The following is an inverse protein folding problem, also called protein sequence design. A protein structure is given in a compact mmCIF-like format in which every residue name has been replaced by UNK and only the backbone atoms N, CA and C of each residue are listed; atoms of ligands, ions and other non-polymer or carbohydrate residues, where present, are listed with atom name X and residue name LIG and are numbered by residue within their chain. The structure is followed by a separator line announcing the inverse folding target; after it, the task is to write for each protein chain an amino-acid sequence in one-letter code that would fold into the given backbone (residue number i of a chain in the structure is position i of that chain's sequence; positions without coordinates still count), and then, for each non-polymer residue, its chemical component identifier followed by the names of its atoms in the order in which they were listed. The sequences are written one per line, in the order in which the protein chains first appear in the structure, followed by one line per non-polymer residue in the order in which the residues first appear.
data_IF_333615906441
#
_entry.id   IF_333615906441
#
_cell.length_a   1.000
_cell.length_b   1.000
_cell.length_c   1.000
_cell.angle_alpha   90.00
_cell.angle_beta   90.00
_cell.angle_gamma   90.00
#
_symmetry.space_group_name_H-M   'P 1'
#
loop_
_entity.id
_entity.type
_entity.pdbx_description
1 polymer ?
#
# COMPACT_ATOMS: atom_id res chain seq x y z
N UNK A 1 1.72 15.39 -8.28
CA UNK A 1 1.22 13.88 -8.06
C UNK A 1 1.40 13.81 -5.85
N UNK A 2 -0.07 14.08 -5.69
CA UNK A 2 0.11 13.41 -3.95
C UNK A 2 0.46 11.76 -3.42
N UNK A 3 0.89 11.89 -2.79
CA UNK A 3 0.97 9.85 -2.68
C UNK A 3 -0.78 9.43 -1.95
N UNK A 4 -1.52 10.15 -1.76
CA UNK A 4 -2.81 9.79 -1.88
C UNK A 4 -3.67 9.51 -2.99
N UNK A 5 -2.92 10.46 -3.84
CA UNK A 5 -3.78 10.76 -4.91
C UNK A 5 -3.06 9.11 -5.95
N UNK A 6 -1.89 9.02 -5.85
CA UNK A 6 -1.54 7.73 -6.65
C UNK A 6 -2.12 6.35 -6.42
N UNK A 7 -3.01 6.49 -5.24
CA UNK A 7 -3.29 4.76 -5.28
C UNK A 7 -4.32 4.65 -6.29
N UNK A 8 -5.02 5.70 -6.80
CA UNK A 8 -6.17 6.29 -7.80
C UNK A 8 -5.54 5.61 -8.67
N UNK A 9 -4.63 5.67 -9.29
CA UNK A 9 -4.05 5.21 -10.75
C UNK A 9 -3.40 3.93 -10.83
N UNK A 10 -4.13 2.47 -9.78
CA UNK A 10 -3.18 1.54 -9.79
C UNK A 10 -4.15 0.82 -11.22
N UNK A 11 -3.42 0.07 -11.57
CA UNK A 11 -3.86 -0.50 -12.76
C UNK A 11 -4.42 -2.00 -12.02
N UNK A 12 -4.04 -2.30 -11.29
CA UNK A 12 -4.12 -3.73 -10.61
C UNK A 12 -3.69 -3.69 -9.03
N UNK A 13 -4.30 -4.33 -8.10
CA UNK A 13 -3.84 -4.53 -6.77
C UNK A 13 -3.98 -6.17 -6.18
N UNK A 14 -2.88 -6.07 -5.57
CA UNK A 14 -2.47 -7.67 -5.28
C UNK A 14 -2.74 -7.78 -3.41
N UNK A 15 -3.46 -8.05 -2.99
CA UNK A 15 -3.69 -8.51 -1.91
C UNK A 15 -3.20 -9.99 -1.73
N UNK A 16 -2.54 -10.16 -0.19
CA UNK A 16 -1.56 -11.12 -0.07
C UNK A 16 -2.12 -11.23 1.77
N UNK A 17 -2.61 -12.89 1.97
CA UNK A 17 -3.13 -12.59 3.24
C UNK A 17 -2.12 -13.96 3.05
N UNK A 18 -1.25 -14.29 4.56
CA UNK A 18 -0.40 -15.17 5.16
C UNK A 18 0.13 -15.97 3.77
N UNK A 19 0.94 -15.26 2.49
CA UNK A 19 1.71 -15.40 1.89
C UNK A 19 0.93 -16.00 0.95
N UNK A 20 -0.18 -15.90 0.48
CA UNK A 20 -1.10 -16.60 -0.43
C UNK A 20 -1.44 -14.82 -1.28
N UNK A 21 -1.66 -14.96 -2.29
CA UNK A 21 -1.75 -14.27 -3.07
C UNK A 21 -3.00 -13.75 -4.24
N UNK A 22 -3.51 -12.95 -4.46
CA UNK A 22 -4.52 -12.49 -5.08
C UNK A 22 -4.91 -11.32 -5.75
N UNK A 23 -5.27 -11.42 -7.15
CA UNK A 23 -4.89 -10.37 -7.60
C UNK A 23 -6.33 -9.40 -8.21
N UNK A 24 -6.82 -8.19 -8.48
CA UNK A 24 -8.08 -7.64 -8.70
C UNK A 24 -7.52 -6.88 -9.42
N UNK A 25 -7.97 -6.65 -10.73
CA UNK A 25 -7.33 -5.88 -12.26
C UNK A 25 -8.56 -4.72 -11.55
N UNK A 26 -7.81 -3.04 -12.19
CA UNK A 26 -8.93 -1.92 -12.03
C UNK A 26 -10.36 -2.27 -13.16
N UNK A 27 -11.02 -1.76 -12.59
CA UNK A 27 -12.43 -1.49 -12.86
C UNK A 27 -13.42 -3.08 -12.16
N UNK A 28 -12.92 -3.87 -11.91
CA UNK A 28 -13.43 -5.21 -11.36
C UNK A 28 -13.87 -4.79 -9.43
N UNK A 29 -15.23 -5.47 -8.85
CA UNK A 29 -15.83 -5.04 -8.59
C UNK A 29 -15.23 -5.09 -7.10
N UNK A 30 -13.73 -6.17 -6.80
CA UNK A 30 -13.33 -6.22 -5.94
C UNK A 30 -12.19 -5.06 -5.26
N UNK A 31 -11.35 -4.65 -6.62
CA UNK A 31 -10.72 -3.27 -6.83
C UNK A 31 -11.23 -2.29 -6.54
N UNK A 32 -12.50 -2.35 -7.23
CA UNK A 32 -13.66 -0.91 -6.90
C UNK A 32 -13.65 -0.74 -5.36
N UNK A 33 -13.90 -1.61 -4.82
CA UNK A 33 -14.30 -1.96 -3.40
C UNK A 33 -13.03 -1.87 -2.45
N UNK A 34 -11.89 -2.30 -2.89
CA UNK A 34 -10.73 -1.83 -1.98
C UNK A 34 -10.39 -0.28 -1.92
N UNK A 35 -10.90 0.11 -3.21
CA UNK A 35 -10.59 1.70 -3.63
C UNK A 35 -11.36 2.70 -3.34
N UNK A 36 -12.81 2.64 -2.68
CA UNK A 36 -13.71 2.93 -2.00
C UNK A 36 -13.14 2.87 -0.25
N UNK A 37 -13.29 1.87 0.06
CA UNK A 37 -12.63 2.13 1.53
C UNK A 37 -11.22 2.91 1.77
N UNK A 38 -10.29 2.43 0.62
CA UNK A 38 -8.67 2.92 0.81
C UNK A 38 -8.97 4.31 1.11
N UNK A 39 -9.73 5.08 0.51
CA UNK A 39 -9.95 6.41 -0.47
C UNK A 39 -10.82 6.76 1.20
N UNK A 40 -11.43 6.24 1.51
CA UNK A 40 -12.19 6.67 3.05
C UNK A 40 -11.40 7.20 4.10
N UNK A 41 -10.69 5.69 4.28
CA UNK A 41 -9.20 5.92 5.39
C UNK A 41 -8.51 7.07 5.14
N UNK A 42 -8.16 7.38 3.48
CA UNK A 42 -7.50 8.39 3.46
C UNK A 42 -7.57 9.95 3.59
N UNK A 43 -9.37 10.15 3.62
CA UNK A 43 -9.77 11.59 3.27
C UNK A 43 -9.12 12.53 4.13
N UNK A 44 -8.28 12.86 5.45
CA UNK A 44 -7.85 13.33 6.52
C UNK A 44 -6.59 12.83 6.54
N UNK A 45 -6.13 11.94 5.90
CA UNK A 45 -4.38 11.47 6.06
C UNK A 45 -3.59 12.77 5.79
N UNK A 46 -1.91 12.97 6.24
CA UNK A 46 -1.14 13.67 6.54
C UNK A 46 0.15 12.55 5.93
N UNK A 47 0.73 13.09 4.87
CA UNK A 47 2.25 12.30 4.90
C UNK A 47 3.27 13.17 5.89
N UNK A 48 3.68 12.46 6.11
CA UNK A 48 4.73 12.80 7.37
C UNK A 48 6.39 12.00 6.95
N UNK A 49 7.38 12.82 7.21
CA UNK A 49 8.31 11.93 6.59
C UNK A 49 8.57 10.29 7.25
N UNK A 50 9.05 9.51 6.55
CA UNK A 50 9.17 8.64 6.74
C UNK A 50 10.61 7.97 7.94
N UNK A 51 10.70 7.76 9.00
CA UNK A 51 11.72 7.10 9.39
C UNK A 51 12.53 5.90 9.41
N UNK A 52 11.68 4.99 9.09
CA UNK A 52 12.26 3.59 8.62
C UNK A 52 12.81 3.40 7.10
N UNK A 53 13.33 2.73 6.98
CA UNK A 53 13.54 2.47 5.56
C UNK A 53 13.36 0.64 5.54
N UNK A 54 13.06 -0.08 4.66
CA UNK A 54 12.37 -1.10 3.60
C UNK A 54 13.98 -1.98 3.78
N UNK A 55 14.30 -2.98 3.94
CA UNK A 55 15.02 -4.46 3.40
C UNK A 55 14.24 -5.13 2.42
N UNK A 56 14.81 -5.51 1.31
CA UNK A 56 13.65 -6.25 0.57
C UNK A 56 13.62 -7.54 0.86
N UNK A 57 14.89 -8.27 1.46
CA UNK A 57 14.63 -9.76 2.20
C UNK A 57 13.33 -9.60 3.45
N UNK A 58 13.07 -8.78 4.72
CA UNK A 58 13.05 -8.64 5.17
C UNK A 58 11.38 -8.42 5.17
N UNK A 59 11.17 -7.37 3.83
CA UNK A 59 9.86 -7.34 3.63
C UNK A 59 9.07 -8.33 3.37
N UNK A 60 9.62 -9.17 2.39
CA UNK A 60 9.55 -9.98 1.20
C UNK A 60 8.79 -11.24 2.16
N UNK A 61 9.83 -11.20 2.92
CA UNK A 61 9.34 -12.53 4.34
C UNK A 61 8.88 -12.11 5.49
N UNK A 62 8.46 -11.05 6.11
CA UNK A 62 7.16 -10.36 6.80
C UNK A 62 5.84 -10.49 5.66
N UNK A 63 5.94 -10.37 4.23
CA UNK A 63 4.89 -10.88 3.59
C UNK A 63 4.48 -12.06 3.09
N UNK A 64 4.66 -13.06 4.21
CA UNK A 64 4.25 -14.34 4.51
C UNK A 64 3.71 -14.58 5.67
N UNK A 65 3.32 -13.45 5.87
CA UNK A 65 2.39 -13.77 7.17
C UNK A 65 1.38 -12.11 7.30
N UNK A 66 0.38 -12.21 7.97
CA UNK A 66 -0.46 -11.42 8.16
C UNK A 66 -1.28 -10.73 6.49
N UNK A 67 -2.14 -9.78 6.56
CA UNK A 67 -2.39 -9.08 5.53
C UNK A 67 -1.79 -7.60 4.34
N UNK A 68 -1.56 -8.11 3.85
CA UNK A 68 -0.61 -6.84 2.73
C UNK A 68 -1.44 -6.47 1.14
N UNK A 69 -1.44 -5.30 0.98
CA UNK A 69 -1.71 -4.38 0.11
C UNK A 69 -0.56 -3.94 -0.70
N UNK A 70 -1.26 -4.21 -2.16
CA UNK A 70 -0.14 -3.98 -2.90
C UNK A 70 -0.34 -3.25 -4.31
N UNK A 71 -0.31 -1.95 -4.33
CA UNK A 71 -0.52 -0.93 -5.73
C UNK A 71 0.50 -1.57 -6.82
N UNK A 72 -0.38 -1.51 -8.17
CA UNK A 72 0.56 -2.03 -9.46
C UNK A 72 0.43 -0.84 -10.20
N UNK A 73 1.68 -0.41 -10.97
CA UNK A 73 1.35 0.39 -11.96
C UNK A 73 1.94 -0.36 -13.05
N UNK A 74 1.55 0.01 -14.54
CA UNK A 74 2.57 -0.68 -15.62
C UNK A 74 3.88 0.48 -15.78
N UNK A 75 4.11 2.22 -15.56
CA UNK A 75 4.96 2.65 -15.34
C UNK A 75 5.67 3.06 -14.12
N UNK A 76 7.01 3.55 -14.06
CA UNK A 76 7.67 4.34 -13.11
C UNK A 76 7.22 5.28 -12.42
N UNK A 77 6.81 5.57 -11.35
CA UNK A 77 6.28 6.79 -10.83
C UNK A 77 6.58 7.42 -9.83
N UNK A 78 7.28 8.90 -10.00
CA UNK A 78 7.98 9.44 -8.97
C UNK A 78 7.45 10.45 -7.95
N UNK A 79 7.43 10.12 -6.48
CA UNK A 79 7.19 11.18 -6.25
C UNK A 79 7.88 11.53 -4.68
N UNK A 80 8.45 13.09 -4.39
CA UNK A 80 9.66 13.11 -4.33
C UNK A 80 10.98 12.98 -4.48
N UNK A 81 10.98 12.17 -5.43
CA UNK A 81 12.77 12.04 -5.65
C UNK A 81 12.58 10.77 -5.72
N UNK A 82 11.35 9.90 -5.33
CA UNK A 82 11.54 8.42 -4.61
C UNK A 82 10.49 7.75 -5.86
N UNK A 83 11.18 6.90 -7.11
CA UNK A 83 10.76 6.19 -7.76
C UNK A 83 10.32 4.78 -7.31
N UNK A 84 9.33 4.45 -8.28
CA UNK A 84 8.19 3.08 -7.84
C UNK A 84 7.74 3.02 -8.73
N UNK A 85 7.58 1.71 -9.28
CA UNK A 85 6.25 1.05 -9.83
C UNK A 85 5.18 -0.13 -9.26
N UNK A 86 5.17 -0.11 -7.66
CA UNK A 86 4.64 -0.64 -6.85
C UNK A 86 4.45 0.24 -5.64
N UNK A 87 3.62 -0.07 -4.92
CA UNK A 87 3.72 0.35 -3.62
C UNK A 87 2.93 -0.68 -2.18
N UNK A 88 3.42 -1.37 -1.16
CA UNK A 88 3.47 -2.16 -0.71
C UNK A 88 2.81 -1.26 0.96
N UNK A 89 2.09 -2.11 1.24
CA UNK A 89 1.56 -1.68 2.74
C UNK A 89 0.55 -2.94 3.39
N UNK A 90 1.59 -2.86 4.80
CA UNK A 90 0.42 -3.75 5.62
C UNK A 90 -0.18 -3.23 6.30
N UNK A 91 -1.58 -3.96 6.38
CA UNK A 91 -3.13 -3.43 6.55
C UNK A 91 -3.25 -4.42 8.32
N UNK A 92 -3.01 -3.16 8.85
CA UNK A 92 -3.58 -3.94 10.67
C UNK A 92 -4.66 -2.93 10.82
N UNK A 93 -5.82 -3.54 11.56
CA UNK A 93 -6.65 -3.09 11.80
C UNK A 93 -6.81 -1.74 12.66
N UNK A 94 -5.71 -2.21 14.06
CA UNK A 94 -6.00 -0.99 14.88
C UNK A 94 -5.02 0.20 14.90
N UNK A 95 -4.26 -0.20 13.19
CA UNK A 95 -3.45 0.97 13.37
C UNK A 95 -3.84 2.15 12.63
N UNK A 96 -3.43 3.47 13.09
CA UNK A 96 -4.07 5.05 12.41
C UNK A 96 -2.91 5.34 11.86
N UNK A 97 -1.57 5.00 11.41
CA UNK A 97 -0.28 5.28 10.58
C UNK A 97 0.21 4.38 9.68
N UNK A 98 0.45 4.33 8.48
CA UNK A 98 1.40 3.08 7.92
C UNK A 98 2.56 3.67 6.94
N UNK A 99 3.90 2.81 7.05
CA UNK A 99 4.81 2.64 6.34
C UNK A 99 4.13 2.35 4.63
N UNK A 100 4.01 2.96 3.55
CA UNK A 100 4.16 3.12 2.34
C UNK A 100 5.54 2.18 1.89
N UNK A 101 6.08 0.71 1.47
CA UNK A 101 6.67 0.59 0.73
C UNK A 101 7.10 0.53 -0.72
N UNK A 102 8.05 1.19 -1.36
CA UNK A 102 8.00 1.24 -2.40
C UNK A 102 8.87 -0.25 -3.35
N UNK A 103 8.62 -0.34 -4.23
CA UNK A 103 9.24 -1.79 -5.29
C UNK A 103 10.10 -0.48 -5.99
N UNK A 104 11.05 -0.80 -6.35
CA UNK A 104 11.76 -0.63 -7.53
C UNK A 104 12.45 -1.79 -8.44
N UNK A 105 12.32 -1.98 -9.81
CA UNK A 105 12.99 -3.28 -10.57
C UNK A 105 14.56 -3.25 -9.98
N UNK A 106 15.46 -2.43 -9.87
CA UNK A 106 16.72 -2.76 -9.15
C UNK A 106 16.56 -2.77 -7.65
N UNK A 107 16.19 -3.01 -7.01
CA UNK A 107 16.13 -3.16 -5.42
C UNK A 107 15.04 -4.13 -4.52
N UNK A 108 13.82 -3.80 -5.59
CA UNK A 108 12.92 -5.22 -4.81
C UNK A 108 12.00 -3.59 -3.41
N UNK A 109 11.72 -4.55 -2.66
CA UNK A 109 11.34 -3.57 -1.75
C UNK A 109 12.06 -2.45 -0.30
N UNK A 110 12.89 -2.17 -1.28
CA UNK A 110 14.08 -1.54 -0.36
C UNK A 110 14.71 -0.04 -0.24
N UNK A 111 14.51 0.21 0.85
CA UNK A 111 15.00 1.68 0.34
C UNK A 111 14.15 2.73 1.50
N UNK A 112 14.25 4.16 1.12
CA UNK A 112 13.31 4.79 1.86
C UNK A 112 11.95 4.62 1.93
N UNK A 113 11.06 4.63 3.18
CA UNK A 113 9.42 4.67 2.49
C UNK A 113 8.84 6.06 2.40
N UNK A 114 7.67 5.93 2.22
CA UNK A 114 6.56 6.78 2.96
C UNK A 114 6.13 6.65 3.87
N UNK A 115 5.32 7.79 4.62
CA UNK A 115 4.98 7.54 5.89
C UNK A 115 3.23 8.13 6.07
N UNK A 116 1.95 7.35 5.93
CA UNK A 116 0.67 8.33 6.21
C UNK A 116 0.29 7.63 7.85
N UNK A 117 -0.26 8.76 8.08
CA UNK A 117 -0.58 9.35 8.90
C UNK A 117 -1.97 9.74 8.79
N UNK A 118 -2.92 8.81 9.61
CA UNK A 118 -4.36 8.59 8.84
C UNK A 118 -5.35 9.76 9.83
N UNK A 119 -4.67 10.30 10.75
CA UNK A 119 -5.43 11.10 11.57
C UNK A 119 -7.08 11.11 11.95
N UNK A 120 -7.06 10.10 12.69
CA UNK A 120 -8.35 9.96 13.67
C UNK A 120 -9.29 9.14 12.64
N UNK A 121 -8.61 8.22 11.59
CA UNK A 121 -9.16 7.39 11.00
C UNK A 121 -8.33 5.65 11.46
N UNK A 122 -8.27 4.82 11.12
CA UNK A 122 -7.59 3.68 11.15
C UNK A 122 -8.29 2.66 9.64
N UNK A 123 -7.35 1.58 10.06
CA UNK A 123 -7.43 0.21 8.66
C UNK A 123 -8.39 -0.61 9.13
N UNK A 124 -9.19 -0.42 10.05
CA UNK A 124 -10.04 -1.58 10.09
C UNK A 124 -11.22 -1.58 8.71
N UNK A 125 -11.78 -1.26 8.54
CA UNK A 125 -12.73 -1.04 7.33
C UNK A 125 -12.03 -2.03 6.06
N UNK A 126 -10.68 -0.98 6.02
CA UNK A 126 -10.08 -1.85 4.45
C UNK A 126 -9.68 -3.00 4.74
N UNK A 127 -9.20 -3.48 6.34
CA UNK A 127 -8.48 -4.89 6.66
C UNK A 127 -10.10 -5.85 6.87
N UNK A 128 -11.01 -5.43 7.20
CA UNK A 128 -12.31 -6.34 7.80
C UNK A 128 -12.60 -6.77 5.83
N UNK A 129 -12.86 -6.09 5.07
CA UNK A 129 -13.26 -6.00 3.74
C UNK A 129 -12.15 -6.92 2.67
N UNK A 130 -10.99 -7.00 2.83
CA UNK A 130 -10.01 -7.73 2.48
C UNK A 130 -10.34 -9.16 2.88
N UNK A 131 -10.18 -8.96 4.41
CA UNK A 131 -10.07 -10.64 5.34
C UNK A 131 -11.03 -11.37 4.74
N UNK A 132 -12.53 -10.77 4.28
CA UNK A 132 -13.64 -11.74 3.61
C UNK A 132 -13.02 -12.95 2.70
#
# INVERSE_FOLDING_TARGET
MQLQQVFESAEEIAVYKDGSREVYPCGGEKFNGICLRWNAMLANSLVMPAFGVSLNDITVQAMQRGVWVEFCFSDELTINELPFSRLLVEVKPDFSGFNVVRYTADRGYAGRCFYLDLRGSDMRDVYNYISQ
#
